data_IF_853012635970
#
_entry.id   IF_853012635970
#
_cell.length_a   1.000
_cell.length_b   1.000
_cell.length_c   1.000
_cell.angle_alpha   90.00
_cell.angle_beta   90.00
_cell.angle_gamma   90.00
#
_symmetry.space_group_name_H-M   'P 1'
#
loop_
_entity.id
_entity.type
_entity.pdbx_description
1 polymer ?
#
# COMPACT_ATOMS: atom_id res chain seq x y z
N UNK A 1 -4.33 -13.80 0.77
CA UNK A 1 -5.46 -14.35 -0.44
C UNK A 1 -6.24 -13.73 -0.39
N UNK A 2 -6.99 -12.78 -1.17
CA UNK A 2 -8.28 -11.90 -0.91
C UNK A 2 -9.05 -12.39 -0.35
N UNK A 3 -10.09 -12.34 0.77
CA UNK A 3 -10.86 -13.45 1.41
C UNK A 3 -12.16 -13.14 0.64
N UNK A 4 -12.43 -13.64 -0.14
CA UNK A 4 -13.74 -13.01 -1.22
C UNK A 4 -14.07 -12.91 -2.35
N UNK A 5 -14.97 -13.33 -2.98
CA UNK A 5 -15.26 -13.62 -4.94
C UNK A 5 -14.68 -12.09 -4.90
N UNK A 6 -13.76 -12.06 -6.38
CA UNK A 6 -13.71 -11.64 -7.03
C UNK A 6 -14.68 -10.38 -7.99
N UNK A 7 -15.60 -10.71 -7.96
CA UNK A 7 -17.05 -10.27 -8.30
C UNK A 7 -16.58 -8.68 -8.18
N UNK A 8 -16.56 -8.18 -6.60
CA UNK A 8 -16.55 -6.91 -6.60
C UNK A 8 -15.48 -5.91 -7.10
N UNK A 9 -14.46 -6.42 -8.13
CA UNK A 9 -13.86 -5.81 -8.97
C UNK A 9 -13.89 -5.47 -10.16
N UNK A 10 -13.52 -4.64 -10.60
CA UNK A 10 -14.06 -4.57 -11.95
C UNK A 10 -13.34 -5.23 -12.49
N UNK A 11 -12.87 -5.16 -14.41
CA UNK A 11 -12.64 -6.01 -15.19
C UNK A 11 -11.10 -5.38 -15.49
N UNK A 12 -10.77 -4.00 -15.37
CA UNK A 12 -9.77 -3.58 -15.21
C UNK A 12 -8.79 -3.84 -13.74
N UNK A 13 -9.28 -3.64 -12.73
CA UNK A 13 -8.49 -4.30 -11.46
C UNK A 13 -8.37 -5.60 -11.47
N UNK A 14 -9.21 -6.48 -12.18
CA UNK A 14 -8.51 -7.89 -12.20
C UNK A 14 -7.61 -8.19 -13.61
N UNK A 15 -7.33 -7.47 -14.66
CA UNK A 15 -6.69 -7.17 -15.61
C UNK A 15 -5.21 -6.52 -15.31
N UNK A 16 -5.48 -5.71 -14.41
CA UNK A 16 -4.27 -5.05 -13.74
C UNK A 16 -3.50 -5.91 -12.92
N UNK A 17 -4.26 -7.10 -11.99
CA UNK A 17 -4.00 -7.74 -10.97
C UNK A 17 -2.93 -8.92 -11.73
N UNK A 18 -3.70 -9.69 -13.19
CA UNK A 18 -3.47 -10.94 -13.99
C UNK A 18 -1.80 -9.86 -14.58
N UNK A 19 -1.48 -8.89 -14.82
CA UNK A 19 0.15 -8.30 -15.44
C UNK A 19 0.99 -8.40 -14.70
N UNK A 20 0.41 -8.03 -13.64
CA UNK A 20 1.23 -7.91 -12.22
C UNK A 20 1.95 -9.17 -11.69
N UNK A 21 0.73 -10.35 -11.69
CA UNK A 21 0.82 -11.51 -11.40
C UNK A 21 2.04 -12.10 -12.54
N UNK A 22 1.68 -12.00 -13.62
CA UNK A 22 2.63 -12.81 -14.75
C UNK A 22 3.96 -11.69 -14.30
N UNK A 23 4.17 -10.76 -14.67
CA UNK A 23 5.35 -10.16 -14.35
C UNK A 23 6.38 -10.45 -13.17
N UNK A 24 5.47 -11.21 -12.40
CA UNK A 24 6.04 -11.85 -10.87
C UNK A 24 6.07 -13.27 -11.15
N UNK A 25 5.80 -14.16 -12.03
CA UNK A 25 5.99 -15.42 -12.52
C UNK A 25 6.91 -15.27 -12.96
N UNK A 26 7.52 -14.32 -14.13
CA UNK A 26 8.24 -14.06 -15.54
C UNK A 26 9.96 -14.05 -14.26
N UNK A 27 9.94 -13.55 -13.06
CA UNK A 27 10.69 -13.45 -12.06
C UNK A 27 11.35 -14.38 -11.12
N UNK A 28 10.30 -15.90 -11.86
CA UNK A 28 10.11 -16.71 -10.76
C UNK A 28 9.71 -16.98 -9.44
N UNK A 29 8.96 -16.21 -9.06
CA UNK A 29 7.77 -15.89 -8.05
C UNK A 29 6.95 -17.04 -8.03
N UNK A 30 6.31 -18.06 -7.36
CA UNK A 30 5.39 -19.06 -7.16
C UNK A 30 4.03 -18.49 -7.44
N UNK A 31 3.14 -18.95 -8.12
CA UNK A 31 2.15 -18.31 -8.78
C UNK A 31 0.89 -17.88 -7.36
N UNK A 32 1.04 -18.22 -6.47
CA UNK A 32 0.26 -18.01 -4.95
C UNK A 32 0.68 -17.06 -4.65
N UNK A 33 2.10 -16.93 -4.72
CA UNK A 33 2.79 -15.58 -3.69
C UNK A 33 2.46 -14.35 -4.78
N UNK A 34 2.90 -14.37 -6.21
CA UNK A 34 2.55 -13.34 -7.19
C UNK A 34 1.23 -13.08 -7.43
N UNK A 35 0.47 -13.58 -7.58
CA UNK A 35 -0.96 -13.70 -7.14
C UNK A 35 -1.12 -12.57 -5.97
N UNK A 36 -1.17 -13.31 -4.95
CA UNK A 36 -1.11 -12.88 -3.40
C UNK A 36 -0.37 -11.23 -3.70
N UNK A 37 1.10 -11.10 -4.27
CA UNK A 37 1.28 -9.59 -4.48
C UNK A 37 0.89 -9.12 -5.76
N UNK A 38 0.14 -9.42 -6.35
CA UNK A 38 -0.34 -8.84 -7.09
C UNK A 38 -2.27 -7.73 -7.05
N UNK A 39 -2.90 -8.93 -6.36
CA UNK A 39 -4.16 -7.91 -5.67
C UNK A 39 -3.52 -7.10 -4.54
N UNK A 40 -3.07 -7.51 -3.93
CA UNK A 40 -2.30 -6.35 -2.60
C UNK A 40 -2.00 -5.25 -3.25
N UNK A 41 -1.11 -5.00 -4.57
CA UNK A 41 -0.46 -4.07 -5.28
C UNK A 41 -2.06 -2.93 -5.62
N UNK A 42 -2.72 -3.74 -5.85
CA UNK A 42 -4.24 -3.15 -6.98
C UNK A 42 -4.93 -2.74 -5.62
N UNK A 43 -5.12 -3.10 -4.91
CA UNK A 43 -6.08 -3.11 -3.30
C UNK A 43 -5.28 -2.13 -2.78
N UNK A 44 -3.96 -1.60 -2.83
CA UNK A 44 -3.56 -0.34 -2.18
C UNK A 44 -3.57 0.66 -3.33
N UNK A 45 -3.76 0.61 -4.30
CA UNK A 45 -4.10 1.68 -5.00
C UNK A 45 -5.24 1.97 -5.18
N UNK A 46 -6.34 1.13 -5.02
CA UNK A 46 -7.64 1.13 -5.31
C UNK A 46 -8.31 1.25 -4.10
N UNK A 47 -7.90 1.07 -3.07
CA UNK A 47 -8.96 0.75 -1.68
C UNK A 47 -9.56 -0.48 -1.58
N UNK A 48 -9.26 -1.26 -2.72
CA UNK A 48 -10.55 -2.90 -2.65
C UNK A 48 -11.09 -2.63 -3.86
N UNK A 49 -12.52 -3.72 -4.09
CA UNK A 49 -12.79 -3.91 -5.17
C UNK A 49 -13.91 -2.33 -5.18
N UNK A 50 -14.09 -1.99 -6.64
CA UNK A 50 -14.67 -0.71 -6.96
C UNK A 50 -15.89 -1.10 -7.24
N UNK A 51 -16.23 -2.31 -7.39
CA UNK A 51 -18.01 -2.56 -8.17
C UNK A 51 -18.88 -2.69 -6.65
N UNK A 52 -18.26 -3.26 -5.56
CA UNK A 52 -18.91 -3.33 -4.42
C UNK A 52 -18.51 -3.58 -3.17
N UNK A 53 -16.90 -3.37 -3.30
CA UNK A 53 -16.21 -3.11 -1.90
C UNK A 53 -15.56 -1.89 -1.57
N UNK A 54 -14.87 -1.94 -0.48
CA UNK A 54 -14.07 -0.62 -0.04
C UNK A 54 -13.65 0.84 -0.75
N UNK A 55 -13.05 -0.23 -2.22
CA UNK A 55 -12.68 0.67 -3.24
C UNK A 55 -13.52 1.68 -3.77
N UNK A 56 -15.27 1.22 -3.62
CA UNK A 56 -15.76 2.49 -3.94
C UNK A 56 -16.07 3.41 -2.91
N UNK A 57 -16.03 3.36 -1.91
CA UNK A 57 -16.07 4.74 -0.69
C UNK A 57 -14.37 5.23 -0.68
N UNK A 58 -13.49 5.04 -1.38
CA UNK A 58 -12.17 5.21 -1.38
C UNK A 58 -12.19 6.48 -2.50
N UNK A 59 -11.85 8.08 -1.99
CA UNK A 59 -11.78 8.83 -2.96
C UNK A 59 -10.92 8.71 -4.19
N UNK A 60 -11.36 9.73 -5.02
CA UNK A 60 -10.28 9.87 -6.04
C UNK A 60 -8.77 10.38 -6.08
N UNK A 61 -9.08 11.44 -4.68
CA UNK A 61 -7.47 11.86 -4.26
C UNK A 61 -6.56 10.94 -3.64
N UNK A 62 -7.38 10.44 -2.67
CA UNK A 62 -6.72 9.36 -2.21
C UNK A 62 -6.07 8.15 -3.05
N UNK A 63 -6.45 7.28 -3.88
CA UNK A 63 -6.14 6.52 -5.01
C UNK A 63 -5.07 7.43 -5.65
N UNK A 64 -5.16 8.53 -6.07
CA UNK A 64 -4.21 9.40 -6.76
C UNK A 64 -3.09 9.40 -5.97
N UNK A 65 -3.07 9.88 -4.52
CA UNK A 65 -2.04 9.63 -3.24
C UNK A 65 -1.86 8.40 -2.95
N UNK A 66 -1.98 7.34 -3.11
CA UNK A 66 -1.78 5.92 -3.02
C UNK A 66 -0.51 5.59 -4.09
N UNK A 67 -1.37 6.07 -5.54
CA UNK A 67 -0.55 5.71 -6.62
C UNK A 67 0.72 6.80 -6.61
N UNK A 68 0.71 7.66 -6.47
CA UNK A 68 1.95 8.24 -6.02
C UNK A 68 3.06 7.68 -4.63
N UNK A 69 2.57 7.98 -3.94
CA UNK A 69 3.39 7.51 -2.75
C UNK A 69 3.87 5.83 -3.27
N UNK A 70 2.97 4.79 -3.82
CA UNK A 70 3.85 3.93 -4.57
C UNK A 70 4.64 4.03 -5.51
N UNK A 71 4.71 4.87 -6.45
CA UNK A 71 5.56 5.14 -7.55
C UNK A 71 7.06 6.02 -6.70
N UNK A 72 6.97 7.21 -5.75
CA UNK A 72 8.15 7.73 -4.94
C UNK A 72 8.38 6.23 -4.46
N UNK A 73 8.03 5.39 -3.75
CA UNK A 73 8.38 3.99 -2.92
C UNK A 73 9.37 3.09 -4.09
N UNK A 74 8.85 2.94 -4.90
CA UNK A 74 9.57 2.24 -6.22
C UNK A 74 10.66 2.73 -6.87
N UNK A 75 11.31 4.52 -6.68
CA UNK A 75 11.92 5.10 -7.34
C UNK A 75 13.04 5.06 -6.19
N UNK A 76 12.64 5.29 -4.97
CA UNK A 76 13.51 5.00 -3.61
C UNK A 76 14.02 3.56 -4.04
N UNK A 77 13.54 2.35 -3.79
CA UNK A 77 14.02 1.00 -3.49
C UNK A 77 15.11 1.44 -5.07
N UNK A 78 14.79 1.50 -6.20
CA UNK A 78 15.91 1.46 -7.26
C UNK A 78 17.24 2.60 -6.98
N UNK A 79 16.94 3.42 -5.81
CA UNK A 79 18.11 4.47 -5.72
C UNK A 79 18.81 3.65 -4.08
N UNK A 80 18.24 2.62 -3.99
CA UNK A 80 19.12 1.47 -3.02
C UNK A 80 18.50 1.91 -1.43
N UNK A 81 17.85 2.92 -1.29
CA UNK A 81 17.05 3.45 0.18
C UNK A 81 16.74 2.64 0.71
N UNK A 82 16.87 1.88 2.11
CA UNK A 82 15.75 1.35 2.40
C UNK A 82 14.40 1.80 3.15
N UNK A 83 13.82 0.69 3.83
CA UNK A 83 12.35 1.18 3.97
C UNK A 83 12.33 1.55 5.53
N UNK A 84 13.52 1.21 6.49
CA UNK A 84 13.46 1.65 7.25
C UNK A 84 14.00 2.55 7.84
N UNK A 85 14.77 4.08 6.60
CA UNK A 85 15.45 4.91 6.63
C UNK A 85 14.04 5.45 6.01
N UNK A 86 12.80 5.48 6.08
CA UNK A 86 12.44 6.20 5.10
C UNK A 86 11.13 7.15 6.46
N UNK A 87 11.22 6.51 7.64
CA UNK A 87 10.12 7.00 9.02
C UNK A 87 10.80 8.35 9.23
N UNK A 88 12.19 8.61 8.91
CA UNK A 88 13.37 10.31 9.21
C UNK A 88 12.81 11.30 8.18
N UNK A 89 12.15 10.61 7.19
CA UNK A 89 11.92 11.44 5.99
C UNK A 89 10.13 11.77 5.75
N UNK A 90 9.73 11.14 6.60
CA UNK A 90 8.26 11.44 6.57
C UNK A 90 7.52 12.73 7.48
N UNK A 91 6.33 13.05 6.99
CA UNK A 91 6.19 14.36 7.56
C UNK A 91 5.28 13.95 8.91
N UNK A 92 5.63 14.76 10.23
CA UNK A 92 4.96 14.52 11.37
C UNK A 92 3.56 14.01 11.29
N UNK A 93 2.82 14.69 10.36
CA UNK A 93 1.25 14.18 9.65
C UNK A 93 0.98 13.07 9.75
N UNK A 94 2.09 12.33 8.36
CA UNK A 94 2.17 10.92 7.90
C UNK A 94 2.70 9.83 9.24
N UNK A 95 3.27 10.29 10.21
CA UNK A 95 4.11 9.24 11.16
C UNK A 95 2.88 9.41 12.06
N UNK A 96 2.18 10.62 12.83
CA UNK A 96 0.72 10.11 13.26
C UNK A 96 -0.12 9.47 13.03
N UNK A 97 -0.60 9.55 11.78
CA UNK A 97 -0.92 8.62 11.30
C UNK A 97 -0.79 6.91 11.07
N UNK A 98 0.21 6.87 10.90
CA UNK A 98 0.75 5.52 11.20
C UNK A 98 0.80 4.84 12.71
N UNK A 99 1.23 6.27 13.27
CA UNK A 99 1.35 5.73 14.71
C UNK A 99 -0.69 5.01 15.21
N UNK A 100 -1.31 5.76 15.05
CA UNK A 100 -2.97 5.39 14.76
C UNK A 100 -3.35 4.68 14.11
N UNK A 101 -2.73 3.72 13.08
CA UNK A 101 -2.99 2.67 12.45
C UNK A 101 -2.44 1.47 13.46
N UNK A 102 -1.03 1.38 13.99
CA UNK A 102 -0.75 0.69 15.31
C UNK A 102 -1.19 0.88 16.06
N UNK A 103 -2.49 1.68 16.94
CA UNK A 103 -3.00 1.95 18.50
C UNK A 103 -2.06 2.21 19.61
N UNK A 104 -0.95 3.08 18.70
CA UNK A 104 -0.02 3.56 19.70
C UNK A 104 -0.30 4.96 20.85
N UNK A 105 -0.59 4.48 22.29
CA UNK A 105 -1.06 5.30 22.97
C UNK A 105 0.04 6.74 22.85
N UNK A 106 -0.44 7.80 23.48
CA UNK A 106 -0.18 8.97 23.38
C UNK A 106 0.35 9.85 22.09
N UNK A 107 0.34 9.41 21.18
CA UNK A 107 0.95 9.54 19.64
C UNK A 107 0.91 11.15 19.81
N UNK A 108 -0.37 11.53 19.95
CA UNK A 108 -1.15 13.14 19.56
C UNK A 108 0.22 14.28 20.14
N UNK A 109 0.43 13.82 21.62
CA UNK A 109 1.26 14.34 22.31
C UNK A 109 3.53 14.23 22.13
N UNK A 110 3.08 13.19 21.01
CA UNK A 110 4.72 12.75 20.65
C UNK A 110 5.09 13.95 19.79
N UNK A 111 5.89 14.26 19.18
CA UNK A 111 7.16 15.01 18.86
C UNK A 111 7.47 14.29 17.35
N UNK A 112 7.63 14.85 16.26
CA UNK A 112 8.58 13.92 15.35
C UNK A 112 9.22 12.87 15.50
N UNK A 113 10.52 12.74 16.19
CA UNK A 113 11.06 11.57 17.20
C UNK A 113 11.01 10.75 17.29
N UNK A 114 10.01 11.00 18.53
CA UNK A 114 9.56 10.06 19.69
C UNK A 114 8.28 9.36 18.33
N UNK A 115 7.70 10.15 17.41
CA UNK A 115 6.85 9.69 16.61
C UNK A 115 7.52 8.47 15.98
N UNK A 116 8.76 8.63 15.49
CA UNK A 116 9.99 7.89 14.68
C UNK A 116 10.00 6.46 15.76
N UNK A 117 10.75 6.71 16.49
CA UNK A 117 11.05 6.17 17.87
C UNK A 117 10.12 4.74 17.86
N UNK A 118 8.65 5.30 18.29
CA UNK A 118 7.56 4.42 18.37
C UNK A 118 7.11 4.04 17.56
N UNK A 119 7.40 4.23 16.02
CA UNK A 119 7.63 3.29 15.25
C UNK A 119 7.85 2.23 14.39
N UNK A 120 9.64 2.37 15.09
CA UNK A 120 10.67 1.36 14.83
C UNK A 120 9.89 0.41 15.27
#
# INVERSE_FOLDING_TARGET
MARGSKEKYTEQQKRKAEHIEEGYKEKGVNSEKAEAIAWATVNKQSGGGERGGSGKETSATEKQQARKTSAKRAAASRRGVPRSQSLDMETKESLLKKARAKNIHGRSTMNKEQLIEALR
#
